data_IF_595795329045
#
_entry.id   IF_595795329045
#
_cell.length_a   1.000
_cell.length_b   1.000
_cell.length_c   1.000
_cell.angle_alpha   90.00
_cell.angle_beta   90.00
_cell.angle_gamma   90.00
#
_symmetry.space_group_name_H-M   'P 1'
#
loop_
_entity.id
_entity.type
_entity.pdbx_description
1 polymer ?
#
# COMPACT_ATOMS: atom_id res chain seq x y z
N UNK A 1 40.55 32.06 -10.62
CA UNK A 1 39.49 32.15 -9.45
C UNK A 1 38.96 30.76 -9.52
N UNK A 2 38.97 29.98 -8.14
CA UNK A 2 38.21 28.63 -7.92
C UNK A 2 36.76 29.00 -8.00
N UNK A 3 35.92 28.22 -8.98
CA UNK A 3 34.83 28.15 -8.55
C UNK A 3 34.34 26.82 -7.66
N UNK A 4 34.15 27.87 -6.85
CA UNK A 4 33.50 27.05 -5.30
C UNK A 4 31.94 26.45 -5.57
N UNK A 5 31.84 25.07 -6.12
CA UNK A 5 29.98 25.03 -5.96
C UNK A 5 29.92 25.38 -4.84
N UNK A 6 28.22 25.98 -4.93
CA UNK A 6 27.33 25.78 -3.49
C UNK A 6 27.34 23.90 -3.12
N UNK A 7 27.42 23.84 -1.84
CA UNK A 7 27.01 22.92 -1.18
C UNK A 7 25.67 22.47 -1.37
N UNK A 8 25.87 21.27 -1.95
CA UNK A 8 24.21 20.67 -2.53
C UNK A 8 23.81 20.59 -0.84
N UNK A 9 22.99 21.09 -0.58
CA UNK A 9 21.44 20.51 0.65
C UNK A 9 20.22 20.24 0.64
N UNK A 10 20.68 18.66 1.31
CA UNK A 10 18.99 17.61 0.70
C UNK A 10 18.26 18.42 1.47
N UNK A 11 16.91 18.36 0.41
CA UNK A 11 15.42 18.72 1.24
C UNK A 11 15.17 18.05 2.47
N UNK A 12 15.39 16.90 2.56
CA UNK A 12 15.79 15.89 4.13
C UNK A 12 16.74 15.54 4.61
N UNK A 13 17.25 16.47 5.47
CA UNK A 13 18.82 16.74 6.29
C UNK A 13 18.54 15.68 7.21
N UNK A 14 17.68 15.65 7.92
CA UNK A 14 17.25 14.91 9.60
C UNK A 14 16.98 13.58 9.16
N UNK A 15 17.88 12.81 9.95
CA UNK A 15 17.12 11.56 10.03
C UNK A 15 16.09 11.37 11.42
N UNK A 16 15.31 10.36 11.28
CA UNK A 16 14.63 9.69 12.30
C UNK A 16 14.74 8.14 12.22
N UNK A 17 14.56 7.78 13.96
CA UNK A 17 14.87 6.23 13.41
C UNK A 17 13.89 6.04 15.02
N UNK A 18 13.38 4.83 14.80
CA UNK A 18 12.14 3.69 15.19
C UNK A 18 12.48 2.58 15.44
N UNK A 19 12.65 2.10 16.31
CA UNK A 19 12.71 0.64 17.22
C UNK A 19 11.23 -0.55 16.76
N UNK A 20 11.10 -0.97 15.76
CA UNK A 20 10.03 -1.89 15.95
C UNK A 20 10.13 -3.47 15.69
N UNK A 21 9.13 -4.06 16.25
CA UNK A 21 8.99 -6.02 15.95
C UNK A 21 8.63 -6.18 14.40
N UNK A 22 9.26 -7.02 14.27
CA UNK A 22 8.79 -8.23 13.38
C UNK A 22 7.33 -7.62 12.22
N UNK A 23 6.06 -7.85 13.79
CA UNK A 23 5.11 -7.54 13.12
C UNK A 23 4.82 -6.15 12.50
N UNK A 24 5.28 -5.19 13.31
CA UNK A 24 5.06 -3.96 13.26
C UNK A 24 5.83 -3.40 12.16
N UNK A 25 6.69 -3.82 11.95
CA UNK A 25 7.50 -3.99 10.45
C UNK A 25 6.91 -3.95 9.45
N UNK A 26 6.29 -5.21 9.22
CA UNK A 26 5.56 -6.12 8.22
C UNK A 26 4.20 -4.81 7.99
N UNK A 27 3.50 -4.59 9.03
CA UNK A 27 2.73 -3.60 8.82
C UNK A 27 2.83 -2.40 8.48
N UNK A 28 4.02 -1.70 8.77
CA UNK A 28 4.17 -0.53 8.24
C UNK A 28 4.64 -0.93 6.56
N UNK A 29 5.31 -1.72 6.26
CA UNK A 29 5.31 -2.06 4.87
C UNK A 29 4.08 -1.95 3.97
N UNK A 30 3.71 -2.98 4.77
CA UNK A 30 2.23 -3.24 3.71
C UNK A 30 1.20 -2.07 3.46
N UNK A 31 1.34 -1.01 4.51
CA UNK A 31 0.51 0.24 4.79
C UNK A 31 1.32 0.75 3.66
N UNK A 32 2.42 1.18 3.78
CA UNK A 32 3.44 2.09 2.57
C UNK A 32 2.68 1.89 1.51
N UNK A 33 3.25 0.24 0.96
CA UNK A 33 3.19 0.17 -0.53
C UNK A 33 1.73 -0.04 -1.09
N UNK A 34 0.58 -0.21 -0.46
CA UNK A 34 -0.58 -0.01 -0.62
C UNK A 34 -0.91 1.61 -1.19
N UNK A 35 -0.59 2.09 0.26
CA UNK A 35 -0.17 4.13 -0.18
C UNK A 35 0.18 4.40 -1.50
N UNK A 36 1.24 3.38 -2.37
CA UNK A 36 1.45 4.26 -3.11
C UNK A 36 2.98 5.09 -3.25
N UNK A 37 3.13 5.75 -1.64
CA UNK A 37 4.02 6.38 -1.45
C UNK A 37 5.20 5.69 -0.92
N UNK A 38 6.32 6.79 -0.73
CA UNK A 38 7.59 5.75 -0.23
C UNK A 38 7.51 5.56 1.44
N UNK A 39 8.12 4.64 2.23
CA UNK A 39 7.87 4.62 3.72
C UNK A 39 8.53 6.04 3.94
N UNK A 40 9.38 6.62 3.49
CA UNK A 40 9.58 7.88 3.96
C UNK A 40 8.42 9.22 4.23
N UNK A 41 8.01 9.01 3.21
CA UNK A 41 6.41 9.79 2.77
C UNK A 41 5.37 9.44 3.47
N UNK A 42 4.63 8.02 3.07
CA UNK A 42 3.97 7.72 3.91
C UNK A 42 3.69 7.77 5.60
N UNK A 43 5.05 8.07 6.31
CA UNK A 43 5.43 7.86 7.69
C UNK A 43 5.21 9.60 7.78
N UNK A 44 5.75 10.33 7.24
CA UNK A 44 5.36 11.70 7.05
C UNK A 44 4.19 12.13 7.17
N UNK A 45 3.56 11.63 6.06
CA UNK A 45 1.71 12.07 6.22
C UNK A 45 1.27 11.62 7.47
N UNK A 46 1.78 10.29 7.93
CA UNK A 46 0.78 9.84 9.22
C UNK A 46 1.26 10.55 10.01
N UNK A 47 2.55 11.30 10.79
CA UNK A 47 3.44 11.65 11.81
C UNK A 47 2.78 13.35 11.59
N UNK A 48 2.19 14.06 10.01
CA UNK A 48 1.95 15.18 9.88
C UNK A 48 0.31 15.40 10.29
N UNK A 49 -0.77 14.23 9.74
CA UNK A 49 -1.94 13.77 9.91
C UNK A 49 -2.15 14.27 8.61
N UNK A 50 -1.99 14.35 7.67
CA UNK A 50 -1.90 14.67 6.22
C UNK A 50 -3.05 13.75 5.49
N UNK A 51 -3.77 13.90 5.06
CA UNK A 51 -4.26 12.99 3.85
C UNK A 51 -3.84 12.96 3.01
N UNK A 52 -3.52 11.41 2.18
CA UNK A 52 -2.66 11.48 0.86
C UNK A 52 -3.99 10.56 0.05
N UNK A 53 -3.65 10.91 -1.09
CA UNK A 53 -4.57 10.13 -2.49
C UNK A 53 -4.02 8.71 -2.62
N UNK A 54 -4.51 7.96 -3.08
CA UNK A 54 -4.30 6.51 -3.72
C UNK A 54 -4.28 6.67 -4.84
N UNK A 55 -3.74 6.85 -6.14
CA UNK A 55 -3.65 6.90 -7.54
C UNK A 55 -3.51 5.48 -7.73
N UNK A 56 -5.12 4.99 -8.85
CA UNK A 56 -4.85 3.64 -8.85
C UNK A 56 -4.15 3.50 -10.49
N UNK A 57 -3.48 4.65 -10.61
CA UNK A 57 -2.30 4.37 -11.94
C UNK A 57 -1.59 4.47 -11.31
N UNK A 58 -1.00 4.57 -9.91
CA UNK A 58 0.52 4.38 -9.67
C UNK A 58 0.86 2.66 -9.85
N UNK A 59 1.43 2.21 -10.53
CA UNK A 59 1.81 1.10 -10.45
C UNK A 59 2.40 -0.10 -9.50
N UNK A 60 2.98 1.18 -8.30
CA UNK A 60 3.22 0.62 -6.77
C UNK A 60 1.77 0.27 -6.23
N UNK A 61 1.27 0.95 -6.41
CA UNK A 61 -0.25 0.33 -5.82
C UNK A 61 -1.21 -0.62 -6.43
N UNK A 62 -0.93 -0.80 -8.08
CA UNK A 62 -1.12 -2.06 -8.57
C UNK A 62 -0.99 -2.99 -8.18
N UNK A 63 0.81 -3.09 -8.29
CA UNK A 63 1.33 -4.24 -7.76
C UNK A 63 0.63 -4.84 -6.59
N UNK A 64 1.16 -4.20 -5.21
CA UNK A 64 0.68 -3.92 -3.80
C UNK A 64 -0.74 -4.93 -3.90
N UNK A 65 -1.81 -4.34 -4.93
CA UNK A 65 -3.38 -4.76 -4.44
C UNK A 65 -3.00 -6.60 -5.20
N UNK A 66 -2.52 -6.16 -6.31
CA UNK A 66 -2.40 -7.71 -7.07
C UNK A 66 -1.77 -8.55 -5.96
N UNK A 67 -0.77 -8.66 -5.22
CA UNK A 67 -0.26 -9.20 -4.15
C UNK A 67 -0.90 -9.07 -3.23
N UNK A 68 -1.65 -8.14 -2.66
CA UNK A 68 -2.69 -8.71 -1.93
C UNK A 68 -3.73 -9.80 -2.32
N UNK A 69 -4.67 -9.72 -3.17
CA UNK A 69 -5.45 -10.27 -3.89
C UNK A 69 -5.28 -11.93 -3.95
N UNK A 70 -3.74 -11.79 -4.60
CA UNK A 70 -3.49 -13.01 -4.43
C UNK A 70 -3.38 -13.91 -3.27
N UNK A 71 -2.48 -13.24 -1.92
CA UNK A 71 -2.53 -13.78 -0.69
C UNK A 71 -3.55 -13.97 -0.51
N UNK A 72 -5.02 -13.05 -0.26
CA UNK A 72 -6.44 -13.54 -0.27
C UNK A 72 -6.72 -14.68 -1.06
N UNK A 73 -6.51 -15.06 -2.46
CA UNK A 73 -6.91 -16.24 -2.72
C UNK A 73 -6.38 -17.74 -2.55
N UNK A 74 -5.28 -17.57 -2.34
CA UNK A 74 -4.19 -18.37 -1.58
C UNK A 74 -4.59 -18.94 -0.05
N UNK A 75 -5.34 -17.81 0.69
CA UNK A 75 -5.84 -18.28 2.06
C UNK A 75 -6.90 -18.71 1.94
N UNK A 76 -7.68 -18.18 0.90
CA UNK A 76 -9.25 -18.90 0.96
C UNK A 76 -8.91 -20.46 0.21
N UNK A 77 -8.03 -20.93 -0.85
CA UNK A 77 -8.00 -21.88 -0.98
C UNK A 77 -7.31 -22.84 -0.37
N UNK A 78 -7.12 -22.70 1.33
CA UNK A 78 -5.81 -23.56 1.83
C UNK A 78 -6.90 -23.83 2.83
N UNK A 79 -8.30 -22.66 3.33
CA UNK A 79 -9.31 -22.98 4.17
C UNK A 79 -10.11 -24.09 3.71
N UNK A 80 -10.53 -24.84 4.93
CA UNK A 80 -11.42 -25.86 4.23
C UNK A 80 -12.73 -26.02 4.23
N UNK A 81 -13.18 -24.62 4.18
CA UNK A 81 -14.29 -23.84 4.12
C UNK A 81 -14.59 -24.42 2.39
N UNK A 82 -13.89 -24.30 1.82
CA UNK A 82 -14.06 -24.47 0.32
C UNK A 82 -14.52 -26.06 -0.05
N UNK A 83 -14.91 -26.64 0.65
CA UNK A 83 -15.97 -28.08 0.77
C UNK A 83 -17.04 -27.88 -0.42
N UNK A 84 -17.93 -26.55 0.20
CA UNK A 84 -18.99 -26.27 -0.16
C UNK A 84 -19.04 -25.27 -1.33
N UNK A 85 -18.11 -24.83 -1.76
CA UNK A 85 -18.06 -23.53 -2.83
C UNK A 85 -18.07 -24.50 -3.93
N UNK A 86 -19.69 -24.32 -4.85
CA UNK A 86 -19.16 -24.51 -6.54
C UNK A 86 -18.40 -24.05 -7.01
N UNK A 87 -17.60 -24.82 -8.37
CA UNK A 87 -16.61 -24.14 -9.26
C UNK A 87 -17.01 -22.61 -9.69
N UNK A 88 -18.44 -22.32 -9.90
CA UNK A 88 -19.13 -21.23 -10.14
C UNK A 88 -19.04 -19.97 -8.95
N UNK A 89 -18.93 -20.59 -7.69
CA UNK A 89 -18.63 -18.76 -6.83
C UNK A 89 -16.79 -18.81 -6.69
N UNK A 90 -16.20 -19.72 -7.02
CA UNK A 90 -14.67 -19.53 -6.98
C UNK A 90 -14.57 -18.65 -8.32
N UNK A 91 -15.11 -19.17 -9.88
CA UNK A 91 -15.38 -18.20 -10.65
C UNK A 91 -15.45 -16.80 -10.52
N UNK A 92 -17.00 -16.47 -10.14
CA UNK A 92 -17.35 -15.08 -9.42
C UNK A 92 -16.42 -14.68 -8.38
N UNK A 93 -15.74 -15.20 -7.25
CA UNK A 93 -15.06 -14.64 -7.07
C UNK A 93 -13.35 -14.03 -7.86
N UNK A 94 -13.57 -14.79 -8.79
CA UNK A 94 -12.24 -14.18 -9.42
C UNK A 94 -12.60 -13.03 -10.42
N UNK A 95 -13.90 -13.07 -11.11
CA UNK A 95 -14.40 -11.98 -11.42
C UNK A 95 -14.74 -10.97 -10.48
N UNK A 96 -14.86 -11.03 -9.92
CA UNK A 96 -15.32 -9.54 -8.96
C UNK A 96 -13.88 -9.30 -8.14
N UNK A 97 -13.18 -10.00 -8.14
CA UNK A 97 -11.42 -9.72 -8.05
C UNK A 97 -10.92 -8.95 -9.48
N UNK A 98 -11.09 -8.90 -10.44
CA UNK A 98 -10.80 -9.12 -12.04
C UNK A 98 -11.61 -7.38 -11.64
N UNK A 99 -12.80 -7.62 -11.47
CA UNK A 99 -13.18 -6.00 -11.83
C UNK A 99 -12.78 -4.83 -10.84
N UNK A 100 -12.59 -5.37 -9.13
CA UNK A 100 -12.29 -4.40 -8.61
C UNK A 100 -10.72 -3.83 -9.10
N UNK A 101 -9.62 -4.59 -9.47
CA UNK A 101 -8.51 -4.46 -10.42
C UNK A 101 -8.56 -3.65 -11.16
N UNK A 102 -9.64 -3.87 -12.14
CA UNK A 102 -10.56 -2.75 -13.66
C UNK A 102 -10.72 -1.63 -12.87
N UNK A 103 -11.65 -1.57 -12.33
CA UNK A 103 -12.37 -0.34 -10.96
C UNK A 103 -11.26 0.55 -11.31
N UNK A 104 -10.45 0.43 -10.52
CA UNK A 104 -9.09 0.92 -9.52
C UNK A 104 -8.46 1.50 -10.82
N UNK A 105 -8.05 1.11 -12.18
CA UNK A 105 -7.23 1.53 -12.97
C UNK A 105 -7.67 3.56 -13.48
N UNK A 106 -9.27 3.40 -12.84
CA UNK A 106 -9.60 5.00 -12.79
C UNK A 106 -9.59 5.62 -12.01
N UNK A 107 -9.52 4.78 -10.88
CA UNK A 107 -9.89 5.53 -9.58
C UNK A 107 -9.23 6.13 -8.35
N UNK A 108 -9.21 7.77 -7.96
CA UNK A 108 -8.48 8.22 -6.98
C UNK A 108 -9.41 7.75 -5.62
N UNK A 109 -8.97 6.92 -4.45
CA UNK A 109 -9.09 7.30 -3.40
C UNK A 109 -8.55 8.31 -1.99
N UNK A 110 -9.27 9.15 -1.63
CA UNK A 110 -8.97 10.30 -0.36
C UNK A 110 -8.95 8.85 0.88
N UNK A 111 -7.53 8.81 1.53
CA UNK A 111 -7.81 8.29 2.72
C UNK A 111 -7.69 9.71 3.66
N UNK A 112 -8.69 9.32 4.32
CA UNK A 112 -8.76 10.08 5.83
C UNK A 112 -8.11 9.17 6.78
N UNK A 113 -7.49 9.93 7.70
CA UNK A 113 -6.71 9.23 8.99
C UNK A 113 -7.51 9.34 10.14
N UNK A 114 -8.05 8.65 10.56
CA UNK A 114 -8.46 8.87 12.17
C UNK A 114 -7.33 9.15 12.84
N UNK A 115 -7.78 10.05 14.05
CA UNK A 115 -7.32 10.61 14.78
C UNK A 115 -7.17 9.62 16.01
N UNK A 116 -5.21 9.12 15.91
CA UNK A 116 -5.33 8.11 17.17
C UNK A 116 -5.69 8.62 18.62
N UNK A 117 -6.73 7.40 19.35
CA UNK A 117 -7.51 7.77 20.30
C UNK A 117 -6.01 7.38 21.59
#
# INVERSE_FOLDING_TARGET
>A
MTIKKKPYKRTRQITVSFRVNEEEQEILNRKAALSGLTKQDYLIHCITQRDYVIDGRNTRVQKAISKQINELIELLKKQSFIKDWECKDIEVLEYLLKIIISIKKGAQIKVEMEPRK
#
